data_IF_910711385511
#
_entry.id   IF_910711385511
#
_cell.length_a   1.000
_cell.length_b   1.000
_cell.length_c   1.000
_cell.angle_alpha   90.00
_cell.angle_beta   90.00
_cell.angle_gamma   90.00
#
_symmetry.space_group_name_H-M   'P 1'
#
loop_
_entity.id
_entity.type
_entity.pdbx_description
1 polymer ?
#
# COMPACT_ATOMS: atom_id res chain seq x y z
N UNK A 1 85.26 40.33 -29.25
CA UNK A 1 84.97 40.04 -27.65
C UNK A 1 83.57 39.97 -27.71
N UNK A 2 82.92 41.07 -28.46
CA UNK A 2 80.84 41.32 -28.99
C UNK A 2 80.02 39.96 -29.16
N UNK A 3 81.33 39.06 -30.28
CA UNK A 3 80.90 38.04 -30.97
C UNK A 3 80.61 36.45 -29.75
N UNK A 4 81.59 36.67 -28.97
CA UNK A 4 81.56 36.07 -27.86
C UNK A 4 79.96 36.21 -27.40
N UNK A 5 80.23 37.55 -26.77
CA UNK A 5 79.00 37.19 -26.00
C UNK A 5 77.64 37.13 -26.78
N UNK A 6 77.45 37.36 -28.04
CA UNK A 6 76.30 36.85 -29.18
C UNK A 6 76.40 35.72 -28.62
N UNK A 7 77.16 34.70 -29.05
CA UNK A 7 77.22 33.29 -29.00
C UNK A 7 76.58 32.84 -27.44
N UNK A 8 77.10 33.48 -26.57
CA UNK A 8 76.28 33.08 -25.43
C UNK A 8 75.50 33.13 -24.74
N UNK A 9 74.81 34.57 -25.22
CA UNK A 9 73.38 34.63 -25.08
C UNK A 9 72.40 34.26 -25.85
N UNK A 10 72.97 33.66 -27.29
CA UNK A 10 72.13 32.52 -28.18
C UNK A 10 72.47 31.10 -27.59
N UNK A 11 73.12 30.79 -27.10
CA UNK A 11 73.25 29.65 -26.02
C UNK A 11 72.45 29.26 -24.56
N UNK A 12 72.32 30.37 -24.16
CA UNK A 12 71.81 30.91 -22.93
C UNK A 12 69.87 30.92 -23.35
N UNK A 13 69.95 31.48 -24.37
CA UNK A 13 68.39 31.47 -24.87
C UNK A 13 67.90 30.17 -25.67
N UNK A 14 68.92 29.45 -26.32
CA UNK A 14 68.61 27.65 -26.44
C UNK A 14 68.41 26.77 -25.62
N UNK A 15 69.20 27.47 -24.17
CA UNK A 15 69.16 26.17 -23.12
C UNK A 15 67.61 26.86 -22.28
N UNK A 16 67.55 28.19 -22.18
CA UNK A 16 66.35 28.49 -21.75
C UNK A 16 65.12 28.06 -22.33
N UNK A 17 65.00 28.32 -23.93
CA UNK A 17 63.54 27.62 -24.61
C UNK A 17 64.11 25.40 -24.48
N UNK A 18 64.61 25.30 -24.73
CA UNK A 18 64.76 23.94 -24.08
C UNK A 18 64.47 23.79 -22.78
N UNK A 19 64.99 24.10 -21.82
CA UNK A 19 64.18 23.89 -20.46
C UNK A 19 62.44 24.46 -20.34
N UNK A 20 61.78 25.13 -21.34
CA UNK A 20 60.13 25.94 -20.98
C UNK A 20 59.60 24.81 -21.74
N UNK A 21 60.70 24.51 -23.20
CA UNK A 21 59.66 23.17 -23.59
C UNK A 21 59.56 21.62 -22.60
N UNK A 22 60.88 21.54 -22.14
CA UNK A 22 60.63 20.32 -21.32
C UNK A 22 59.98 20.58 -19.76
N UNK A 23 59.71 21.88 -19.57
CA UNK A 23 58.47 22.03 -18.65
C UNK A 23 56.85 21.88 -19.30
N UNK A 24 56.95 22.36 -20.63
CA UNK A 24 55.52 22.46 -21.13
C UNK A 24 55.33 20.80 -21.42
N UNK A 25 55.83 20.00 -21.87
CA UNK A 25 55.75 18.36 -21.90
C UNK A 25 55.43 18.31 -20.71
N UNK A 26 56.46 17.95 -19.52
CA UNK A 26 55.70 17.41 -18.10
C UNK A 26 54.44 18.09 -17.77
N UNK A 27 54.34 19.14 -18.05
CA UNK A 27 52.88 19.65 -17.61
C UNK A 27 51.81 19.25 -18.57
N UNK A 28 52.21 18.92 -19.56
CA UNK A 28 51.30 18.18 -20.26
C UNK A 28 50.93 16.64 -20.30
N UNK A 29 51.86 16.07 -20.05
CA UNK A 29 51.99 14.33 -19.34
C UNK A 29 51.15 14.24 -18.29
N UNK A 30 51.70 15.11 -17.35
CA UNK A 30 50.72 15.10 -15.92
C UNK A 30 49.69 15.50 -16.01
N UNK A 31 48.61 16.08 -16.95
CA UNK A 31 46.98 16.40 -17.37
C UNK A 31 46.59 15.26 -17.84
N UNK A 32 47.16 14.59 -18.35
CA UNK A 32 47.17 13.57 -19.32
C UNK A 32 46.64 12.25 -18.55
N UNK A 33 47.88 12.13 -17.65
CA UNK A 33 47.88 11.08 -16.71
C UNK A 33 47.12 10.91 -15.36
N UNK A 34 46.61 12.67 -15.54
CA UNK A 34 45.16 12.28 -14.33
C UNK A 34 43.73 12.38 -14.54
N UNK A 35 43.76 12.52 -16.62
CA UNK A 35 43.02 12.91 -17.26
C UNK A 35 42.50 10.74 -17.04
N UNK A 36 43.62 10.06 -17.55
CA UNK A 36 43.16 8.59 -17.83
C UNK A 36 43.26 8.13 -16.43
N UNK A 37 43.66 8.44 -15.32
CA UNK A 37 43.54 7.82 -14.07
C UNK A 37 41.89 8.20 -13.43
N UNK A 38 41.42 9.33 -13.83
CA UNK A 38 40.15 9.56 -13.48
C UNK A 38 39.35 8.76 -14.56
N UNK A 39 39.22 8.20 -16.06
CA UNK A 39 38.54 7.46 -16.90
C UNK A 39 38.75 5.95 -16.13
N UNK A 40 40.09 5.68 -15.75
CA UNK A 40 40.05 4.52 -14.98
C UNK A 40 39.45 4.19 -13.73
N UNK A 41 39.08 5.10 -12.98
CA UNK A 41 38.38 4.91 -12.11
C UNK A 41 36.84 5.23 -12.26
N UNK A 42 36.24 5.95 -13.45
CA UNK A 42 35.08 5.56 -13.95
C UNK A 42 34.60 4.42 -14.42
N UNK A 43 35.56 3.56 -14.93
CA UNK A 43 35.60 2.28 -15.31
C UNK A 43 35.17 1.53 -14.05
N UNK A 44 35.99 1.82 -13.27
CA UNK A 44 36.27 0.77 -12.06
C UNK A 44 34.64 0.54 -11.95
N UNK A 45 34.62 1.72 -11.56
CA UNK A 45 33.24 2.07 -10.90
C UNK A 45 32.31 1.33 -11.78
N UNK A 46 32.16 1.23 -13.09
CA UNK A 46 31.33 0.72 -13.59
C UNK A 46 31.38 -0.56 -13.78
N UNK A 47 32.36 -1.45 -13.53
CA UNK A 47 32.71 -2.75 -12.94
C UNK A 47 31.95 -3.48 -11.69
N UNK A 48 32.29 -2.34 -11.13
CA UNK A 48 31.82 -2.56 -9.65
C UNK A 48 30.30 -2.48 -10.44
N UNK A 49 29.57 -1.96 -10.52
CA UNK A 49 27.97 -1.40 -10.68
C UNK A 49 27.46 -3.09 -12.10
N UNK A 50 28.25 -3.13 -12.74
CA UNK A 50 27.89 -4.42 -13.51
C UNK A 50 28.06 -5.65 -12.02
N UNK A 51 29.09 -5.65 -11.25
CA UNK A 51 29.00 -6.50 -10.76
C UNK A 51 28.09 -6.74 -9.40
N UNK A 52 27.71 -6.02 -8.62
CA UNK A 52 26.31 -5.67 -7.96
C UNK A 52 25.13 -5.54 -8.59
N UNK A 53 25.36 -5.19 -9.74
CA UNK A 53 23.96 -4.87 -11.08
C UNK A 53 23.05 -6.35 -11.94
N UNK A 54 23.58 -7.15 -11.65
CA UNK A 54 23.29 -8.31 -12.20
C UNK A 54 21.67 -9.09 -12.19
N UNK A 55 20.95 -8.14 -11.18
CA UNK A 55 19.54 -8.46 -11.06
C UNK A 55 18.90 -7.64 -11.67
N UNK A 56 19.09 -6.38 -12.29
CA UNK A 56 18.15 -5.63 -12.88
C UNK A 56 18.29 -4.91 -14.23
N UNK A 57 19.46 -5.26 -14.30
CA UNK A 57 19.63 -4.68 -16.24
C UNK A 57 20.23 -5.23 -17.04
N UNK A 58 18.94 -6.68 -17.09
CA UNK A 58 19.56 -7.07 -18.39
C UNK A 58 18.78 -6.72 -20.24
N UNK A 59 18.58 -5.37 -19.31
CA UNK A 59 17.88 -4.65 -21.36
C UNK A 59 19.64 -3.79 -21.30
N UNK A 60 19.59 -3.89 -22.73
CA UNK A 60 20.56 -2.35 -23.78
C UNK A 60 21.86 -2.63 -23.08
N UNK A 61 22.55 -3.52 -24.05
CA UNK A 61 23.44 -3.30 -25.28
C UNK A 61 24.02 -3.98 -25.40
N UNK A 62 23.72 -4.83 -27.01
CA UNK A 62 24.31 -5.48 -28.03
C UNK A 62 25.51 -5.00 -28.66
N UNK A 63 26.69 -4.85 -28.63
CA UNK A 63 27.76 -4.90 -29.63
C UNK A 63 29.27 -5.26 -29.31
N UNK A 64 30.33 -5.78 -30.26
CA UNK A 64 30.84 -7.10 -29.90
C UNK A 64 31.99 -6.93 -29.79
N UNK A 65 32.95 -8.02 -29.67
CA UNK A 65 34.21 -8.29 -29.65
C UNK A 65 35.20 -7.39 -29.05
N UNK A 66 36.29 -8.16 -27.95
CA UNK A 66 37.40 -9.09 -27.70
C UNK A 66 37.30 -10.02 -26.66
N UNK A 67 37.93 -11.16 -26.92
CA UNK A 67 38.64 -12.02 -26.51
C UNK A 67 37.69 -12.64 -24.99
N UNK A 68 36.71 -13.53 -25.06
CA UNK A 68 35.46 -14.00 -23.71
C UNK A 68 36.00 -15.33 -23.71
N UNK A 69 37.29 -14.70 -22.43
CA UNK A 69 36.71 -16.08 -21.49
C UNK A 69 35.84 -16.09 -20.93
N UNK A 70 34.98 -17.01 -21.31
CA UNK A 70 33.53 -17.82 -20.68
C UNK A 70 33.90 -17.75 -19.30
N UNK A 71 33.18 -16.53 -18.92
CA UNK A 71 32.99 -16.71 -17.13
C UNK A 71 32.07 -18.00 -16.96
N UNK A 72 32.43 -19.03 -16.32
CA UNK A 72 31.71 -20.15 -15.90
C UNK A 72 30.25 -20.09 -15.70
N UNK A 73 30.03 -18.35 -14.92
CA UNK A 73 28.68 -18.23 -14.64
C UNK A 73 27.55 -17.95 -15.95
N UNK A 74 28.01 -17.72 -17.04
CA UNK A 74 27.26 -17.85 -18.30
C UNK A 74 26.94 -18.74 -19.49
N UNK A 75 28.15 -19.88 -18.84
CA UNK A 75 27.95 -21.07 -19.76
C UNK A 75 26.68 -21.30 -19.03
N UNK A 76 25.90 -21.58 -17.39
CA UNK A 76 24.91 -21.82 -17.21
C UNK A 76 23.24 -21.07 -17.96
N UNK A 77 23.19 -20.11 -18.85
CA UNK A 77 22.39 -19.10 -19.35
C UNK A 77 22.29 -19.89 -20.82
N UNK A 78 23.56 -20.16 -21.55
CA UNK A 78 23.57 -20.56 -22.90
C UNK A 78 23.11 -21.68 -23.04
N UNK A 79 22.33 -22.02 -24.41
CA UNK A 79 22.26 -23.23 -25.32
C UNK A 79 23.65 -23.93 -25.24
N UNK A 80 23.80 -25.26 -24.49
CA UNK A 80 24.71 -26.06 -24.69
C UNK A 80 25.59 -26.47 -26.11
N UNK A 81 24.55 -26.18 -27.63
CA UNK A 81 25.09 -26.09 -28.93
C UNK A 81 25.99 -24.99 -29.43
N UNK A 82 25.66 -23.87 -28.25
CA UNK A 82 26.10 -22.48 -28.29
C UNK A 82 27.90 -22.63 -27.56
N UNK A 83 27.79 -23.50 -26.69
CA UNK A 83 28.98 -23.49 -25.87
C UNK A 83 29.99 -24.35 -26.69
N UNK A 84 29.42 -25.82 -27.24
CA UNK A 84 29.79 -26.68 -28.13
C UNK A 84 30.55 -26.09 -29.47
N UNK A 85 29.97 -25.23 -30.11
CA UNK A 85 30.54 -24.56 -31.05
C UNK A 85 31.76 -23.86 -30.63
N UNK A 86 31.56 -22.96 -29.62
CA UNK A 86 32.90 -22.48 -28.72
C UNK A 86 34.19 -22.92 -28.59
N UNK A 87 33.75 -24.10 -27.57
CA UNK A 87 34.81 -25.10 -27.54
C UNK A 87 35.33 -25.56 -28.68
N UNK A 88 34.47 -25.78 -30.05
CA UNK A 88 35.29 -26.47 -31.21
C UNK A 88 36.07 -25.42 -32.07
N UNK A 89 35.51 -23.72 -31.74
CA UNK A 89 36.49 -23.02 -32.31
C UNK A 89 37.77 -22.95 -31.83
N UNK A 90 37.81 -22.80 -30.13
CA UNK A 90 39.18 -22.92 -29.68
C UNK A 90 39.40 -24.02 -29.42
N UNK A 91 39.49 -25.11 -29.68
CA UNK A 91 39.93 -26.30 -30.46
C UNK A 91 40.67 -26.28 -31.58
N UNK A 92 40.17 -26.06 -32.52
CA UNK A 92 40.52 -25.92 -33.89
C UNK A 92 41.08 -24.94 -34.59
N UNK A 93 41.48 -23.94 -34.12
CA UNK A 93 42.12 -22.69 -34.66
C UNK A 93 41.83 -21.85 -34.86
N UNK A 94 40.08 -21.74 -34.36
CA UNK A 94 38.94 -20.22 -34.39
C UNK A 94 38.27 -20.69 -35.44
N UNK A 95 37.84 -19.65 -36.53
CA UNK A 95 36.68 -19.45 -37.13
C UNK A 95 37.37 -20.02 -38.67
N UNK A 96 38.48 -20.04 -38.60
CA UNK A 96 39.24 -20.49 -40.29
C UNK A 96 40.43 -21.59 -39.64
N UNK A 97 40.02 -22.19 -38.97
CA UNK A 97 40.45 -23.68 -38.83
C UNK A 97 42.18 -23.46 -38.79
N UNK A 98 42.88 -23.02 -38.42
CA UNK A 98 43.75 -22.13 -38.18
C UNK A 98 44.75 -22.16 -39.74
N UNK A 99 44.07 -21.91 -40.58
CA UNK A 99 44.32 -20.91 -41.77
C UNK A 99 44.06 -19.29 -41.88
N UNK A 100 45.20 -19.18 -42.80
CA UNK A 100 45.35 -17.13 -42.70
C UNK A 100 43.54 -17.15 -43.47
N UNK A 101 43.65 -15.62 -43.80
CA UNK A 101 42.13 -15.65 -44.12
C UNK A 101 42.73 -15.58 -45.67
N UNK A 102 43.45 -15.60 -46.43
CA UNK A 102 43.67 -15.84 -47.70
C UNK A 102 43.58 -17.07 -48.41
N UNK A 103 44.15 -18.03 -47.70
CA UNK A 103 44.14 -19.38 -48.05
C UNK A 103 42.58 -19.72 -47.73
N UNK A 104 41.92 -19.35 -46.35
CA UNK A 104 41.03 -19.76 -46.51
C UNK A 104 39.63 -19.60 -47.66
N UNK A 105 39.70 -18.72 -47.95
CA UNK A 105 39.09 -17.31 -48.95
C UNK A 105 39.10 -17.83 -50.20
N UNK A 106 40.37 -18.72 -50.56
CA UNK A 106 40.60 -19.57 -52.20
C UNK A 106 39.78 -20.94 -52.05
N UNK A 107 40.24 -21.40 -50.45
CA UNK A 107 39.48 -22.99 -50.91
C UNK A 107 38.07 -23.00 -50.68
N UNK A 108 37.80 -21.69 -49.53
CA UNK A 108 36.12 -21.50 -50.29
C UNK A 108 35.75 -21.22 -50.92
N UNK A 109 36.03 -20.71 -51.94
CA UNK A 109 35.59 -19.93 -54.25
C UNK A 109 36.14 -21.30 -54.33
N UNK A 110 36.70 -22.16 -54.28
CA UNK A 110 36.99 -23.74 -55.15
C UNK A 110 36.59 -24.52 -54.65
N UNK A 111 35.93 -24.75 -53.44
CA UNK A 111 35.07 -25.97 -52.76
C UNK A 111 33.45 -25.58 -53.24
N UNK A 112 32.80 -24.30 -53.43
CA UNK A 112 32.08 -23.77 -53.63
C UNK A 112 31.31 -24.02 -55.46
N UNK A 113 32.58 -23.81 -55.91
CA UNK A 113 32.77 -24.09 -57.21
C UNK A 113 32.69 -25.63 -57.50
N UNK A 114 33.07 -26.56 -56.72
CA UNK A 114 33.05 -27.55 -56.70
C UNK A 114 32.07 -28.44 -56.16
N UNK A 115 31.16 -27.57 -55.66
CA UNK A 115 29.62 -27.76 -54.80
C UNK A 115 30.25 -28.68 -53.63
N UNK A 116 31.49 -29.27 -53.55
CA UNK A 116 32.39 -30.09 -52.22
C UNK A 116 32.71 -31.68 -52.80
N UNK A 117 32.86 -31.81 -54.32
CA UNK A 117 33.23 -33.19 -55.15
C UNK A 117 34.75 -32.94 -54.82
N UNK A 118 35.26 -34.30 -54.06
CA UNK A 118 36.35 -34.31 -54.18
C UNK A 118 37.46 -33.99 -55.49
N UNK A 119 36.85 -33.91 -56.62
CA UNK A 119 37.77 -33.09 -57.54
C UNK A 119 38.11 -31.99 -57.67
N UNK A 120 38.14 -31.51 -56.35
CA UNK A 120 38.28 -29.76 -56.11
C UNK A 120 39.69 -29.90 -55.31
N UNK A 121 40.71 -31.23 -55.20
CA UNK A 121 41.57 -31.26 -54.48
C UNK A 121 42.73 -30.78 -55.25
N UNK A 122 42.88 -31.20 -56.88
CA UNK A 122 43.78 -31.07 -57.61
C UNK A 122 43.63 -29.41 -57.76
N UNK A 123 42.79 -28.89 -57.81
CA UNK A 123 42.64 -27.58 -58.20
C UNK A 123 42.91 -26.67 -57.20
N UNK A 124 42.45 -27.46 -55.79
CA UNK A 124 42.97 -26.22 -54.46
C UNK A 124 44.13 -26.66 -54.55
N UNK A 125 45.05 -27.55 -54.63
CA UNK A 125 46.94 -27.38 -55.07
C UNK A 125 47.49 -26.37 -55.83
N UNK A 126 46.56 -25.99 -56.34
CA UNK A 126 47.28 -25.12 -57.68
C UNK A 126 46.94 -24.03 -57.07
N UNK A 127 46.27 -23.22 -56.38
CA UNK A 127 46.05 -21.80 -55.89
C UNK A 127 46.65 -21.56 -54.30
N UNK A 128 46.74 -23.06 -53.25
CA UNK A 128 47.12 -23.05 -51.91
C UNK A 128 48.63 -23.33 -51.99
N UNK A 129 49.60 -22.46 -52.95
CA UNK A 129 50.98 -22.86 -52.49
C UNK A 129 51.25 -23.22 -51.44
N UNK A 130 52.01 -24.28 -50.91
CA UNK A 130 52.18 -24.31 -49.55
C UNK A 130 51.52 -25.44 -48.82
N UNK A 131 50.37 -25.95 -49.52
CA UNK A 131 49.58 -26.56 -48.83
C UNK A 131 49.82 -28.25 -48.96
N UNK A 132 49.52 -29.06 -48.18
CA UNK A 132 49.32 -30.66 -48.85
C UNK A 132 48.03 -30.89 -49.10
N UNK A 133 48.11 -32.30 -49.93
CA UNK A 133 46.89 -32.15 -50.31
C UNK A 133 46.16 -33.25 -48.68
N UNK A 134 46.36 -33.61 -47.98
CA UNK A 134 46.51 -33.85 -46.78
C UNK A 134 45.72 -32.79 -45.71
N UNK A 135 46.09 -31.88 -45.81
CA UNK A 135 45.64 -30.07 -44.97
C UNK A 135 44.52 -29.78 -46.06
N UNK A 136 44.59 -29.73 -47.09
CA UNK A 136 42.77 -29.70 -47.94
C UNK A 136 41.71 -30.72 -47.61
N UNK A 137 42.08 -32.09 -47.10
CA UNK A 137 41.14 -33.02 -46.80
C UNK A 137 40.68 -32.81 -45.38
N UNK A 138 41.92 -32.95 -44.25
CA UNK A 138 41.34 -32.32 -43.31
C UNK A 138 40.29 -30.81 -42.65
N UNK A 139 41.21 -30.10 -44.01
CA UNK A 139 40.39 -28.53 -43.84
C UNK A 139 39.27 -28.64 -44.03
N UNK A 140 38.71 -29.47 -44.85
CA UNK A 140 37.42 -29.84 -45.34
C UNK A 140 36.52 -30.85 -44.62
N UNK A 141 37.27 -31.69 -43.91
CA UNK A 141 36.83 -32.46 -42.95
C UNK A 141 36.20 -31.54 -41.53
N UNK A 142 37.15 -30.58 -41.13
CA UNK A 142 36.82 -29.07 -40.66
C UNK A 142 35.54 -28.29 -40.82
N UNK A 143 35.93 -27.94 -41.75
CA UNK A 143 34.66 -26.88 -42.61
C UNK A 143 33.12 -27.83 -42.66
N UNK A 144 32.85 -29.22 -42.76
CA UNK A 144 31.73 -30.05 -42.94
C UNK A 144 31.68 -29.72 -41.42
N UNK A 145 32.26 -29.98 -40.12
CA UNK A 145 32.22 -29.89 -38.79
C UNK A 145 31.30 -28.72 -38.30
N UNK A 146 32.49 -27.53 -38.77
CA UNK A 146 32.00 -26.31 -38.91
C UNK A 146 30.86 -25.70 -39.21
N UNK A 147 30.52 -25.68 -40.26
CA UNK A 147 29.01 -25.61 -40.85
C UNK A 147 27.82 -26.35 -40.32
N UNK A 148 28.12 -27.50 -39.86
CA UNK A 148 27.36 -28.10 -38.73
C UNK A 148 26.90 -27.84 -37.30
N UNK A 149 27.92 -27.68 -36.77
CA UNK A 149 27.95 -27.08 -35.56
C UNK A 149 27.46 -25.57 -35.50
N UNK A 150 27.48 -24.72 -36.65
CA UNK A 150 27.01 -23.30 -36.97
C UNK A 150 25.63 -23.23 -37.26
N UNK A 151 25.21 -24.21 -37.85
CA UNK A 151 23.56 -24.43 -38.19
C UNK A 151 22.99 -24.74 -36.62
N UNK A 152 23.60 -25.68 -35.96
CA UNK A 152 22.94 -26.36 -34.96
C UNK A 152 22.57 -24.95 -33.50
N UNK A 153 23.98 -24.32 -33.63
CA UNK A 153 23.99 -22.85 -32.84
C UNK A 153 22.87 -22.10 -33.24
N UNK A 154 22.90 -21.83 -34.82
CA UNK A 154 21.87 -20.35 -34.72
C UNK A 154 20.39 -21.53 -34.55
N UNK A 155 19.80 -22.31 -34.70
CA UNK A 155 18.90 -23.43 -34.58
C UNK A 155 18.45 -22.80 -32.63
N UNK A 156 19.67 -23.47 -32.15
CA UNK A 156 19.39 -23.38 -30.39
C UNK A 156 19.00 -21.69 -30.00
N UNK A 157 19.28 -21.00 -30.59
CA UNK A 157 19.83 -19.65 -30.39
C UNK A 157 18.14 -19.03 -30.86
N UNK A 158 17.62 -19.64 -31.84
CA UNK A 158 15.97 -19.30 -32.27
C UNK A 158 15.14 -19.66 -31.29
N UNK A 159 15.30 -21.26 -31.27
CA UNK A 159 14.41 -21.80 -30.50
C UNK A 159 14.55 -21.54 -28.96
N UNK A 160 15.90 -20.84 -28.07
CA UNK A 160 15.67 -20.34 -27.24
C UNK A 160 15.13 -18.68 -27.12
N UNK A 161 15.35 -18.01 -28.12
CA UNK A 161 14.41 -16.89 -27.71
C UNK A 161 13.12 -16.82 -27.97
N UNK A 162 12.51 -18.35 -28.64
CA UNK A 162 11.47 -18.40 -29.16
C UNK A 162 10.56 -18.33 -27.80
N UNK A 163 11.33 -19.43 -26.59
CA UNK A 163 10.96 -19.97 -25.71
C UNK A 163 10.81 -18.47 -24.61
N UNK A 164 11.82 -17.83 -24.50
CA UNK A 164 12.06 -16.96 -24.43
C UNK A 164 10.80 -15.59 -24.21
N UNK A 165 10.68 -15.38 -25.45
CA UNK A 165 9.68 -14.85 -25.75
C UNK A 165 8.03 -15.46 -25.24
N UNK A 166 7.83 -16.74 -25.34
CA UNK A 166 6.66 -17.51 -24.58
C UNK A 166 6.35 -17.58 -23.63
N UNK A 167 7.70 -17.50 -22.33
CA UNK A 167 7.59 -17.15 -21.27
C UNK A 167 7.18 -15.96 -20.95
N UNK A 168 7.47 -14.96 -21.39
CA UNK A 168 7.45 -13.49 -21.09
C UNK A 168 5.90 -13.30 -21.37
N UNK A 169 5.04 -13.97 -22.50
CA UNK A 169 3.86 -13.68 -22.84
C UNK A 169 2.96 -14.57 -21.66
N UNK A 170 3.29 -15.67 -21.41
CA UNK A 170 2.33 -16.06 -20.22
C UNK A 170 3.00 -15.54 -18.93
N UNK A 171 4.29 -15.16 -18.71
CA UNK A 171 3.90 -14.40 -17.35
C UNK A 171 3.29 -13.12 -17.68
N UNK A 172 3.07 -12.52 -18.38
CA UNK A 172 1.77 -11.50 -18.56
C UNK A 172 0.50 -11.68 -18.46
N UNK A 173 0.24 -12.73 -19.60
CA UNK A 173 -0.98 -13.60 -18.94
C UNK A 173 -1.04 -13.83 -17.84
N UNK A 174 -0.51 -14.44 -17.10
CA UNK A 174 -0.59 -14.32 -15.42
C UNK A 174 -0.96 -13.36 -14.61
N UNK A 175 -0.06 -12.30 -14.49
CA UNK A 175 0.03 -11.10 -14.28
C UNK A 175 -1.90 -10.88 -14.34
N UNK A 176 -1.97 -10.02 -15.91
CA UNK A 176 -3.38 -9.83 -16.18
C UNK A 176 -4.68 -10.65 -15.55
N UNK A 177 -4.47 -11.76 -15.03
CA UNK A 177 -5.31 -12.75 -14.76
C UNK A 177 -5.34 -12.67 -12.93
N UNK A 178 -4.08 -12.64 -12.87
CA UNK A 178 -4.10 -12.20 -10.70
C UNK A 178 -4.74 -10.82 -10.85
N UNK A 179 -4.28 -10.05 -11.44
CA UNK A 179 -4.64 -8.73 -11.41
C UNK A 179 -6.33 -8.40 -11.05
N UNK A 180 -6.84 -9.30 -12.58
CA UNK A 180 -8.42 -9.38 -12.54
C UNK A 180 -9.09 -9.77 -11.24
N UNK A 181 -8.66 -11.04 -10.72
CA UNK A 181 -8.96 -11.60 -9.53
C UNK A 181 -8.99 -10.28 -8.67
N UNK A 182 -7.86 -10.06 -8.28
CA UNK A 182 -7.77 -9.11 -7.30
C UNK A 182 -9.03 -7.76 -7.50
N UNK A 183 -9.48 -7.25 -8.29
CA UNK A 183 -9.97 -6.33 -9.05
C UNK A 183 -11.09 -7.04 -8.51
N UNK A 184 -11.68 -7.82 -8.55
CA UNK A 184 -12.97 -8.63 -8.54
C UNK A 184 -13.37 -9.17 -7.08
N UNK A 185 -12.31 -9.08 -6.10
CA UNK A 185 -12.20 -9.63 -5.12
C UNK A 185 -12.59 -8.11 -4.34
N UNK A 186 -11.87 -7.35 -4.33
CA UNK A 186 -12.04 -5.69 -3.99
C UNK A 186 -13.42 -5.34 -4.45
N UNK A 187 -13.89 -5.66 -5.52
CA UNK A 187 -15.13 -4.79 -5.58
C UNK A 187 -16.30 -5.92 -4.88
N UNK A 188 -16.46 -7.17 -4.61
CA UNK A 188 -16.85 -7.98 -3.62
C UNK A 188 -16.85 -7.48 -2.40
N UNK A 189 -15.63 -7.04 -2.04
CA UNK A 189 -15.74 -6.19 -0.43
C UNK A 189 -16.35 -5.01 -0.50
N UNK A 190 -16.51 -4.30 -1.32
CA UNK A 190 -16.94 -2.84 -1.19
C UNK A 190 -18.13 -3.27 -1.44
N UNK A 191 -18.97 -4.02 -2.43
CA UNK A 191 -20.25 -4.30 -1.89
C UNK A 191 -20.54 -4.79 -0.50
N UNK A 192 -20.07 -5.43 -0.71
CA UNK A 192 -20.28 -6.18 1.41
C UNK A 192 -20.31 -5.30 2.33
N UNK A 193 -19.49 -4.52 2.33
CA UNK A 193 -19.38 -3.15 3.16
C UNK A 193 -20.50 -2.37 3.05
N UNK A 194 -21.02 -1.69 1.72
CA UNK A 194 -22.26 -0.83 1.28
C UNK A 194 -23.12 -1.44 1.93
N UNK A 195 -23.59 -3.08 1.84
CA UNK A 195 -24.60 -3.85 2.18
C UNK A 195 -24.67 -3.50 3.82
N UNK A 196 -24.00 -4.23 4.24
CA UNK A 196 -23.67 -4.10 5.86
C UNK A 196 -23.78 -2.64 6.66
N UNK A 197 -23.63 -1.33 6.27
CA UNK A 197 -23.81 -0.12 6.31
C UNK A 197 -25.19 0.38 6.21
N UNK A 198 -26.17 -0.75 5.20
CA UNK A 198 -27.17 -0.14 4.46
C UNK A 198 -28.26 -0.74 5.67
N UNK A 199 -27.83 -1.99 5.79
CA UNK A 199 -28.68 -2.87 7.07
C UNK A 199 -28.40 -2.27 8.22
N UNK A 200 -27.24 -1.72 8.82
CA UNK A 200 -26.97 -1.00 9.76
C UNK A 200 -28.03 0.23 9.93
N UNK A 201 -28.24 0.87 9.32
CA UNK A 201 -29.19 2.29 8.57
C UNK A 201 -30.34 1.67 9.04
N UNK A 202 -31.49 0.84 8.27
CA UNK A 202 -32.54 -0.01 8.35
C UNK A 202 -32.49 -0.36 9.66
N UNK A 203 -31.87 -0.75 10.71
CA UNK A 203 -31.72 -1.20 12.01
C UNK A 203 -32.07 -0.49 12.87
N UNK A 204 -31.09 0.73 12.72
CA UNK A 204 -31.01 2.46 13.53
C UNK A 204 -32.69 3.02 12.88
N UNK A 205 -33.56 2.94 11.90
CA UNK A 205 -34.21 3.58 11.76
C UNK A 205 -35.03 2.69 12.28
N UNK A 206 -35.44 1.39 12.30
CA UNK A 206 -36.65 0.57 12.75
C UNK A 206 -36.40 0.54 14.27
N UNK A 207 -35.32 1.00 14.70
CA UNK A 207 -35.07 1.37 16.15
C UNK A 207 -35.47 2.35 16.81
N UNK A 208 -35.21 3.63 16.01
CA UNK A 208 -36.35 4.96 16.39
C UNK A 208 -37.61 5.06 16.37
N UNK A 209 -38.23 3.86 15.49
CA UNK A 209 -39.57 3.92 15.23
C UNK A 209 -40.63 3.56 16.21
N UNK A 210 -39.62 2.16 16.88
CA UNK A 210 -39.82 1.50 18.16
C UNK A 210 -40.23 2.41 19.26
N UNK A 211 -38.69 3.19 19.44
CA UNK A 211 -38.93 4.49 20.22
C UNK A 211 -40.04 5.37 20.62
N UNK A 212 -40.41 6.09 19.08
CA UNK A 212 -41.48 6.99 19.04
C UNK A 212 -42.56 6.22 19.36
N UNK A 213 -42.81 4.81 19.06
CA UNK A 213 -44.21 4.38 19.60
C UNK A 213 -44.34 4.26 20.47
N UNK A 214 -42.65 3.74 21.55
CA UNK A 214 -42.73 3.72 22.81
C UNK A 214 -43.09 4.84 24.00
N UNK A 215 -42.55 5.99 23.38
CA UNK A 215 -42.34 7.59 23.71
C UNK A 215 -44.07 7.67 23.81
N UNK A 216 -45.00 7.65 22.81
CA UNK A 216 -46.55 8.01 22.38
C UNK A 216 -47.00 6.91 24.12
N UNK A 217 -46.76 5.99 23.46
CA UNK A 217 -47.44 5.01 24.64
C UNK A 217 -47.13 5.23 25.96
N UNK A 218 -45.92 5.45 26.41
CA UNK A 218 -45.75 6.26 27.94
C UNK A 218 -46.18 7.72 28.60
N UNK A 219 -46.09 8.32 26.80
CA UNK A 219 -46.88 9.78 27.29
C UNK A 219 -48.70 9.50 27.48
N UNK A 220 -49.31 8.45 27.17
CA UNK A 220 -50.47 8.16 26.94
C UNK A 220 -50.76 7.89 28.85
N UNK A 221 -49.98 6.66 29.03
CA UNK A 221 -50.19 5.98 30.08
C UNK A 221 -49.78 7.20 31.50
N UNK A 222 -48.58 7.47 31.40
CA UNK A 222 -48.36 9.26 32.48
C UNK A 222 -49.89 9.91 32.72
N UNK A 223 -50.04 10.60 31.38
CA UNK A 223 -51.23 11.44 31.38
C UNK A 223 -52.50 10.60 32.02
N UNK A 224 -52.85 9.47 31.40
CA UNK A 224 -54.22 8.65 32.13
C UNK A 224 -53.68 8.08 33.86
N UNK A 225 -53.05 8.17 34.08
CA UNK A 225 -51.95 8.24 35.81
C UNK A 225 -52.16 9.51 36.16
N UNK A 226 -52.28 10.92 35.44
CA UNK A 226 -52.30 12.18 36.28
C UNK A 226 -54.12 12.60 36.32
N UNK A 227 -54.40 12.13 34.89
CA UNK A 227 -55.93 12.39 35.66
C UNK A 227 -56.82 11.21 36.42
N UNK A 228 -56.59 10.11 36.78
CA UNK A 228 -56.54 9.29 37.43
C UNK A 228 -56.34 9.92 39.20
N UNK A 229 -55.50 10.45 39.07
CA UNK A 229 -54.90 11.24 40.61
C UNK A 229 -55.44 12.24 40.65
N UNK A 230 -55.62 13.10 39.98
CA UNK A 230 -56.60 14.50 39.98
C UNK A 230 -58.29 14.04 40.42
N UNK A 231 -58.75 12.82 39.52
CA UNK A 231 -59.99 12.42 40.06
C UNK A 231 -59.97 11.72 41.50
N UNK A 232 -58.94 11.20 42.18
CA UNK A 232 -59.06 10.65 43.31
C UNK A 232 -58.61 11.68 44.21
N UNK A 233 -58.07 12.94 43.81
CA UNK A 233 -57.80 13.75 45.20
C UNK A 233 -59.21 14.97 44.62
N UNK A 234 -60.05 14.98 43.72
CA UNK A 234 -61.32 16.07 43.76
C UNK A 234 -62.53 14.78 44.13
N UNK A 235 -62.53 13.36 44.60
CA UNK A 235 -63.10 12.63 45.20
C UNK A 235 -62.60 12.73 46.52
N UNK A 236 -61.60 13.13 47.20
CA UNK A 236 -61.08 13.25 48.67
C UNK A 236 -61.83 14.33 49.24
N UNK A 237 -61.20 15.47 48.21
CA UNK A 237 -62.01 16.56 48.66
C UNK A 237 -63.50 16.84 48.84
N UNK A 238 -64.02 16.07 47.74
CA UNK A 238 -65.19 16.27 48.28
C UNK A 238 -66.12 15.52 49.18
N UNK A 239 -65.47 14.29 49.71
CA UNK A 239 -65.25 13.36 51.23
C UNK A 239 -65.02 14.38 52.32
N UNK A 240 -64.23 14.86 52.00
CA UNK A 240 -63.74 15.76 53.17
C UNK A 240 -64.71 17.08 53.46
N UNK A 241 -65.22 17.96 51.90
CA UNK A 241 -66.08 18.73 52.20
C UNK A 241 -67.24 18.14 53.05
N UNK A 242 -67.52 17.34 52.67
CA UNK A 242 -69.14 16.74 52.88
C UNK A 242 -68.71 15.84 54.51
N UNK A 243 -67.96 15.85 54.80
CA UNK A 243 -67.62 15.29 56.27
C UNK A 243 -67.66 16.75 57.40
N UNK A 244 -67.07 17.79 56.87
CA UNK A 244 -66.64 19.20 57.36
C UNK A 244 -68.19 20.03 57.97
N UNK A 245 -69.06 19.47 56.45
CA UNK A 245 -70.44 20.06 56.90
C UNK A 245 -71.13 19.20 57.68
N UNK A 246 -71.20 18.05 57.72
CA UNK A 246 -71.72 17.15 59.18
C UNK A 246 -71.12 17.38 60.18
N UNK A 247 -69.56 17.80 60.13
CA UNK A 247 -69.72 18.14 61.65
C UNK A 247 -70.34 19.85 62.00
N UNK A 248 -70.17 20.55 61.04
CA UNK A 248 -70.69 22.05 61.47
C UNK A 248 -72.19 21.58 61.88
N UNK A 249 -73.06 21.00 60.65
CA UNK A 249 -74.75 20.49 61.23
C UNK A 249 -74.38 19.84 62.69
N UNK A 250 -73.64 18.74 63.29
CA UNK A 250 -73.39 18.24 64.18
C UNK A 250 -73.66 19.82 65.45
N UNK A 251 -72.47 20.85 64.96
CA UNK A 251 -72.27 21.32 66.45
C UNK A 251 -73.22 22.53 66.17
N UNK A 252 -73.72 23.03 64.75
CA UNK A 252 -74.85 23.62 65.21
C UNK A 252 -76.09 23.44 66.26
N UNK A 253 -76.46 21.88 65.82
CA UNK A 253 -77.24 21.19 67.09
C UNK A 253 -76.80 21.30 68.50
N UNK A 254 -75.89 21.03 68.47
CA UNK A 254 -75.01 20.79 69.86
C UNK A 254 -75.27 21.89 70.74
N UNK A 255 -74.97 23.34 69.98
CA UNK A 255 -75.42 24.79 70.06
C UNK A 255 -76.09 25.14 70.60
N UNK A 256 -77.66 24.97 69.89
CA UNK A 256 -78.81 24.94 70.21
C UNK A 256 -78.80 24.37 71.58
N UNK A 257 -78.97 22.71 71.26
CA UNK A 257 -79.38 22.20 72.90
C UNK A 257 -78.84 22.11 73.58
N UNK A 258 -77.42 23.01 73.77
CA UNK A 258 -76.70 24.14 74.73
C UNK A 258 -77.63 24.88 75.23
N UNK A 259 -77.76 25.34 74.84
CA UNK A 259 -78.46 26.87 74.88
C UNK A 259 -80.08 27.01 75.26
N UNK A 260 -80.74 25.42 74.88
CA UNK A 260 -81.77 25.57 75.45
C UNK A 260 -81.92 24.57 76.88
N UNK A 261 -80.77 23.97 77.18
CA UNK A 261 -80.45 23.65 78.34
C UNK A 261 -80.13 24.74 79.10
N UNK A 262 -79.29 25.99 79.16
CA UNK A 262 -79.39 26.85 79.74
C UNK A 262 -80.16 27.55 79.68
N UNK A 263 -80.77 27.89 79.09
CA UNK A 263 -82.26 28.86 79.52
C UNK A 263 -82.98 28.20 80.38
N UNK A 264 -83.51 26.81 80.37
CA UNK A 264 -83.96 25.95 81.46
C UNK A 264 -83.35 26.05 82.39
N UNK A 265 -82.02 26.05 82.80
CA UNK A 265 -81.67 26.30 84.18
C UNK A 265 -81.10 27.52 84.45
N UNK A 266 -81.69 28.25 83.35
CA UNK A 266 -81.78 29.95 83.75
C UNK A 266 -83.33 30.30 84.32
N UNK A 267 -84.76 29.47 83.20
CA UNK A 267 -85.57 29.44 84.09
C UNK A 267 -86.11 29.02 85.84
N UNK A 268 -85.09 27.98 85.71
CA UNK A 268 -85.25 27.17 87.17
C UNK A 268 -84.53 28.20 87.99
N UNK A 269 -83.36 28.33 88.13
CA UNK A 269 -83.35 29.71 89.02
C UNK A 269 -83.64 31.30 89.07
N UNK A 270 -84.39 31.30 88.07
CA UNK A 270 -84.94 32.35 87.93
C UNK A 270 -86.67 32.33 88.97
N UNK A 271 -86.96 30.73 88.76
CA UNK A 271 -88.36 30.76 89.64
C UNK A 271 -88.02 30.31 91.06
N UNK A 272 -86.93 29.89 91.16
CA UNK A 272 -86.03 29.93 92.75
C UNK A 272 -86.14 30.90 93.69
N UNK A 273 -85.17 32.28 92.09
CA UNK A 273 -85.07 33.12 93.11
C UNK A 273 -86.65 34.01 93.11
N UNK A 274 -87.79 34.02 91.96
CA UNK A 274 -88.73 34.43 92.35
C UNK A 274 -88.96 33.63 93.75
N UNK A 275 -89.27 32.98 93.93
CA UNK A 275 -89.69 31.65 95.06
C UNK A 275 -89.17 32.36 96.57
N UNK A 276 -87.65 32.38 96.36
CA UNK A 276 -86.77 33.11 97.43
C UNK A 276 -87.60 34.62 97.79
N UNK A 277 -87.46 35.76 96.83
CA UNK A 277 -88.21 36.69 96.74
C UNK A 277 -89.65 36.58 97.28
N UNK A 278 -90.14 35.49 97.13
CA UNK A 278 -92.17 35.45 97.74
C UNK A 278 -91.90 35.12 99.17
N UNK A 279 -91.01 34.15 99.26
CA UNK A 279 -90.33 34.01 100.88
C UNK A 279 -90.09 35.29 101.74
N UNK A 280 -89.10 36.61 101.45
CA UNK A 280 -88.74 37.26 101.89
C UNK A 280 -89.35 38.43 102.03
N UNK A 281 -90.06 38.42 100.88
CA UNK A 281 -91.47 39.28 100.50
C UNK A 281 -92.66 39.06 101.79
N UNK A 282 -93.23 37.66 102.24
CA UNK A 282 -93.62 37.14 102.98
C UNK A 282 -93.69 37.83 104.64
N UNK A 283 -91.55 37.39 104.79
CA UNK A 283 -91.28 38.00 105.95
C UNK A 283 -91.27 39.36 106.16
N UNK A 284 -91.23 39.62 105.65
CA UNK A 284 -91.12 41.57 105.66
C UNK A 284 -92.75 42.27 105.76
N UNK A 285 -93.45 41.44 105.08
CA UNK A 285 -95.21 41.70 105.30
C UNK A 285 -95.32 40.97 106.53
N UNK A 286 -95.09 40.23 107.57
CA UNK A 286 -95.06 39.75 108.60
C UNK A 286 -94.49 40.62 109.77
N UNK A 287 -93.21 40.98 109.51
CA UNK A 287 -92.44 42.24 110.36
C UNK A 287 -93.55 43.61 110.49
N UNK A 288 -94.33 43.72 109.01
CA UNK A 288 -94.56 45.53 109.06
C UNK A 288 -96.68 45.28 109.62
N UNK A 289 -96.86 43.87 110.64
CA UNK A 289 -97.41 43.86 110.97
C UNK A 289 -97.53 43.35 112.83
N UNK A 290 -95.93 43.87 113.35
CA UNK A 290 -95.95 43.83 114.46
C UNK A 290 -95.58 45.28 115.11
N UNK A 291 -95.61 46.24 114.44
CA UNK A 291 -95.67 47.73 115.02
C UNK A 291 -96.42 48.85 115.01
#
# INVERSE_FOLDING_TARGET
>A
VDKIKEMMEEIENAINAFKEEQRQIYQQLLKEEKAVIYELSLFERKVELWALGSSTAEKVWKLPSARVTVDKTLENHLPKEVIEFEKFLQRTGGRQGGWDDYDHQNFLKIRTKYKGRLSYVDEALEYLSGRTKEDIEQHDKWYQEYVILQERKKESIKKWKEKQQQEKESNLKDKEKSEKILKERWLQLQEAQKQKAEEERKRKQAAVEVWKKQKVVAFAVDQASQLKQEEKEKKQQKEHLSHVKLLLERNTLQKKVKEELEKLENEKKEKTEMEGRKKIAAEEISKFQEH
#
